data_IF_345275203824
#
_entry.id   IF_345275203824
#
_cell.length_a   1.000
_cell.length_b   1.000
_cell.length_c   1.000
_cell.angle_alpha   90.00
_cell.angle_beta   90.00
_cell.angle_gamma   90.00
#
_symmetry.space_group_name_H-M   'P 1'
#
loop_
_entity.id
_entity.type
_entity.pdbx_description
1 polymer ?
#
# COMPACT_ATOMS: atom_id res chain seq x y z
N UNK A 1 -21.89 -0.50 10.33
CA UNK A 1 -21.31 -0.19 11.25
C UNK A 1 -19.46 0.35 10.44
N UNK A 2 -19.39 0.77 10.56
CA UNK A 2 -17.65 0.60 10.23
C UNK A 2 -17.08 0.16 11.23
N UNK A 3 -16.33 -1.06 10.45
CA UNK A 3 -15.26 -2.04 11.45
C UNK A 3 -13.94 -1.08 12.50
N UNK A 4 -13.54 -1.12 13.13
CA UNK A 4 -12.69 -1.09 13.62
C UNK A 4 -11.60 -1.42 13.40
N UNK A 5 -10.36 -1.17 13.17
CA UNK A 5 -9.11 -1.91 12.89
C UNK A 5 -8.15 -1.57 13.23
N UNK A 6 -6.96 -2.18 14.42
CA UNK A 6 -5.47 -1.53 14.61
C UNK A 6 -4.90 -1.73 13.95
N UNK A 7 -4.48 -0.63 13.18
CA UNK A 7 -3.52 -0.91 11.87
C UNK A 7 -2.40 0.14 11.95
N UNK A 8 -0.86 -0.45 11.36
CA UNK A 8 0.05 0.94 11.07
C UNK A 8 -0.09 1.97 10.62
N UNK A 9 0.27 3.28 10.61
CA UNK A 9 0.15 4.58 10.25
C UNK A 9 0.56 4.37 8.61
N UNK A 10 1.47 3.53 8.38
CA UNK A 10 2.11 3.20 6.93
C UNK A 10 0.58 2.26 5.65
N UNK A 11 0.16 1.59 6.78
CA UNK A 11 -0.80 0.42 6.14
C UNK A 11 -2.17 1.26 6.31
N UNK A 12 -2.12 2.03 6.79
CA UNK A 12 -3.59 2.66 6.99
C UNK A 12 -3.88 3.87 5.49
N UNK A 13 -2.87 4.32 5.48
CA UNK A 13 -2.22 5.60 4.06
C UNK A 13 -2.49 4.60 3.42
N UNK A 14 -1.44 3.29 3.15
CA UNK A 14 -1.97 2.42 2.22
C UNK A 14 -2.84 1.80 1.42
N UNK A 15 -3.66 1.43 3.03
CA UNK A 15 -5.34 0.77 2.47
C UNK A 15 -5.97 2.26 2.38
N UNK A 16 -5.95 3.10 2.32
CA UNK A 16 -6.73 4.48 2.29
C UNK A 16 -6.34 4.76 0.74
N UNK A 17 -5.33 4.68 0.41
CA UNK A 17 -4.80 4.66 -1.18
C UNK A 17 -5.58 3.77 -2.12
N UNK A 18 -5.80 2.36 -2.12
CA UNK A 18 -6.12 1.65 -2.35
C UNK A 18 -7.67 1.57 -2.59
N UNK A 19 -8.59 1.98 -1.40
CA UNK A 19 -9.91 2.13 -1.07
C UNK A 19 -10.24 3.06 -1.79
N UNK A 20 -9.17 4.48 -2.20
CA UNK A 20 -9.85 5.49 -2.96
C UNK A 20 -9.18 5.63 -4.59
N UNK A 21 -9.33 4.30 -4.95
CA UNK A 21 -9.25 3.87 -6.38
C UNK A 21 -7.76 3.84 -6.99
N UNK A 22 -6.86 3.86 -6.18
CA UNK A 22 -5.22 3.35 -6.75
C UNK A 22 -5.13 1.89 -6.93
N UNK A 23 -4.43 1.69 -8.27
CA UNK A 23 -4.19 1.03 -8.85
C UNK A 23 -3.16 0.21 -9.51
N UNK A 24 -2.08 1.74 -9.46
CA UNK A 24 -0.40 0.76 -9.71
C UNK A 24 -0.29 1.77 -8.51
N UNK A 25 1.02 1.55 -7.75
CA UNK A 25 1.89 1.83 -6.95
C UNK A 25 3.31 1.27 -7.48
N UNK A 26 4.13 2.19 -7.79
CA UNK A 26 5.97 2.15 -8.22
C UNK A 26 6.32 2.79 -6.99
N UNK A 27 7.39 1.45 -6.18
CA UNK A 27 7.47 2.31 -4.69
C UNK A 27 9.22 1.55 -5.09
N UNK A 28 9.68 2.71 -3.74
CA UNK A 28 11.18 2.09 -4.18
C UNK A 28 11.65 1.97 -2.38
N UNK A 29 11.93 1.36 -1.60
CA UNK A 29 12.70 0.84 -0.29
C UNK A 29 13.40 2.11 0.55
N UNK A 30 12.49 3.34 1.11
CA UNK A 30 13.04 3.76 1.85
C UNK A 30 12.58 3.77 3.45
N UNK A 31 13.38 4.12 4.60
CA UNK A 31 13.27 4.59 5.69
C UNK A 31 12.40 5.79 6.13
N UNK A 32 11.29 6.01 7.20
CA UNK A 32 10.75 4.75 7.68
C UNK A 32 9.45 4.43 6.70
N UNK A 33 9.35 4.47 5.41
CA UNK A 33 8.32 4.68 4.40
C UNK A 33 7.97 3.17 3.99
N UNK A 34 9.34 1.91 4.44
CA UNK A 34 9.28 1.11 3.73
C UNK A 34 7.80 0.31 3.73
N UNK A 35 7.28 0.00 4.26
CA UNK A 35 6.21 -0.72 5.31
C UNK A 35 4.81 -0.31 3.78
N UNK A 36 4.66 1.22 3.57
CA UNK A 36 3.89 1.14 2.14
C UNK A 36 3.91 0.31 1.28
N UNK A 37 5.43 0.24 0.65
CA UNK A 37 5.80 -0.29 -0.39
C UNK A 37 5.18 -2.06 0.01
N UNK A 38 6.13 -2.64 1.31
CA UNK A 38 5.54 -3.82 1.35
C UNK A 38 3.96 -4.16 1.74
N UNK A 39 3.13 -3.15 1.64
CA UNK A 39 2.18 -3.16 1.99
C UNK A 39 1.11 -3.49 0.76
N UNK A 40 1.88 -2.51 -0.26
CA UNK A 40 0.89 -2.44 -1.71
C UNK A 40 1.62 -3.68 -2.51
N UNK A 41 2.54 -4.16 -2.25
CA UNK A 41 3.12 -5.00 -2.90
C UNK A 41 2.21 -6.45 -3.00
N UNK A 42 1.59 -6.25 -1.13
CA UNK A 42 0.87 -7.68 -0.99
C UNK A 42 -0.37 -7.45 -1.09
N UNK A 43 -1.12 -6.40 -1.08
CA UNK A 43 -2.61 -5.79 -1.55
C UNK A 43 -2.97 -5.80 -2.89
N UNK A 44 -2.54 -4.89 -3.79
CA UNK A 44 -2.52 -4.89 -5.54
C UNK A 44 -3.05 -6.17 -6.24
N UNK A 45 -1.72 -6.87 -5.76
CA UNK A 45 -1.84 -8.07 -7.07
C UNK A 45 -3.62 -8.60 -6.74
N UNK A 46 -4.12 -8.63 -5.49
CA UNK A 46 -5.43 -9.35 -5.19
C UNK A 46 -6.38 -8.49 -5.33
N UNK A 47 -6.29 -7.13 -6.33
CA UNK A 47 -7.44 -6.35 -6.39
C UNK A 47 -7.53 -6.06 -7.63
N UNK A 48 -6.32 -6.68 -8.59
CA UNK A 48 -6.08 -6.70 -9.73
C UNK A 48 -5.17 -5.43 -10.11
N UNK A 49 -4.51 -4.74 -9.28
CA UNK A 49 -3.53 -3.61 -9.36
C UNK A 49 -2.10 -4.09 -9.63
N UNK A 50 -1.36 -3.13 -9.70
CA UNK A 50 -0.31 -3.62 -10.29
C UNK A 50 1.13 -2.78 -8.68
N UNK A 51 2.18 -3.93 -9.00
CA UNK A 51 2.99 -2.81 -7.33
C UNK A 51 4.61 -3.35 -8.72
N UNK A 52 4.86 -1.89 -8.78
CA UNK A 52 6.00 -2.11 -9.58
C UNK A 52 7.40 -1.54 -8.55
N UNK A 53 8.69 -2.75 -7.92
CA UNK A 53 9.52 -1.70 -7.57
C UNK A 53 10.53 -0.95 -8.64
N UNK A 54 10.46 0.09 -8.47
CA UNK A 54 11.56 1.13 -9.06
C UNK A 54 13.03 0.90 -8.66
N UNK A 55 13.86 1.65 -10.02
CA UNK A 55 14.86 1.98 -9.37
C UNK A 55 14.81 3.69 -8.21
N UNK A 56 16.23 3.81 -7.76
CA UNK A 56 16.18 5.13 -7.94
C UNK A 56 17.02 5.99 -8.40
#
# INVERSE_FOLDING_TARGET
MSQRVLMKGNEALAEAAITAGCRHFFGYPITPQTEVAAYMSKRLPKIGGVYLQAES
#
